data_IF_379481513230
#
_entry.id   IF_379481513230
#
_cell.length_a   1.000
_cell.length_b   1.000
_cell.length_c   1.000
_cell.angle_alpha   90.00
_cell.angle_beta   90.00
_cell.angle_gamma   90.00
#
_symmetry.space_group_name_H-M   'P 1'
#
loop_
_entity.id
_entity.type
_entity.pdbx_description
1 polymer ?
#
# COMPACT_ATOMS: atom_id res chain seq x y z
N UNK A 1 18.75 -8.47 17.66
CA UNK A 1 18.40 -7.03 17.58
C UNK A 1 17.51 -7.41 16.70
N UNK A 2 16.18 -6.13 16.12
CA UNK A 2 15.32 -6.66 15.40
C UNK A 2 15.87 -6.38 14.04
N UNK A 3 15.74 -6.81 13.08
CA UNK A 3 16.22 -6.11 11.38
C UNK A 3 16.02 -4.90 11.24
N UNK A 4 15.04 -4.13 12.12
CA UNK A 4 14.51 -3.06 11.72
C UNK A 4 14.56 -2.02 12.44
N UNK A 5 15.68 -2.10 13.47
CA UNK A 5 16.26 -0.84 14.24
C UNK A 5 17.25 0.09 13.34
N UNK A 6 17.60 -0.48 12.74
CA UNK A 6 18.72 0.60 12.35
C UNK A 6 18.43 1.42 10.40
N UNK A 7 17.31 0.40 9.79
CA UNK A 7 16.84 0.61 8.63
C UNK A 7 15.02 0.62 8.31
N UNK A 8 14.69 1.35 7.71
CA UNK A 8 13.03 0.80 7.30
C UNK A 8 12.58 -0.52 6.53
N UNK A 9 11.40 -1.28 7.17
CA UNK A 9 11.11 -2.77 6.43
C UNK A 9 11.30 -2.60 4.82
N UNK A 10 11.07 -1.06 4.31
CA UNK A 10 11.28 -1.85 3.07
C UNK A 10 12.14 -1.36 2.48
N UNK A 11 13.66 -1.15 3.14
CA UNK A 11 14.76 -1.47 2.43
C UNK A 11 15.69 -2.34 2.93
N UNK A 12 14.89 -3.98 3.74
CA UNK A 12 15.20 -5.06 3.56
C UNK A 12 15.48 -5.55 2.70
N UNK A 13 16.70 -6.28 2.30
CA UNK A 13 17.32 -7.39 1.02
C UNK A 13 16.48 -8.30 1.05
N UNK A 14 15.77 -8.59 0.17
CA UNK A 14 14.91 -9.52 -0.69
C UNK A 14 15.32 -9.83 -1.72
N UNK A 15 16.55 -11.44 -1.95
CA UNK A 15 17.44 -11.82 -2.97
C UNK A 15 18.54 -10.91 -3.74
N UNK A 16 18.80 -9.85 -2.35
CA UNK A 16 19.73 -8.88 -2.77
C UNK A 16 19.90 -7.75 -2.97
N UNK A 17 18.52 -7.35 -3.38
CA UNK A 17 17.89 -5.75 -3.76
C UNK A 17 17.00 -5.69 -2.68
N UNK A 18 16.65 -4.46 -2.41
CA UNK A 18 15.52 -3.56 -1.25
C UNK A 18 14.17 -4.06 -1.76
N UNK A 19 13.46 -4.84 -0.59
CA UNK A 19 11.73 -4.51 -1.18
C UNK A 19 11.08 -3.32 -1.80
N UNK A 20 11.77 -2.45 -1.42
CA UNK A 20 11.32 -0.97 -2.45
C UNK A 20 11.42 -0.85 -3.69
N UNK A 21 12.79 -1.45 -3.92
CA UNK A 21 13.14 -1.66 -4.88
C UNK A 21 12.27 -2.28 -5.87
N UNK A 22 12.43 -3.48 -5.65
CA UNK A 22 11.43 -4.46 -5.95
C UNK A 22 10.10 -4.09 -6.55
N UNK A 23 9.14 -3.48 -5.81
CA UNK A 23 8.07 -3.13 -5.51
C UNK A 23 7.57 -2.04 -6.70
N UNK A 24 8.59 -1.01 -6.63
CA UNK A 24 8.58 -0.17 -7.46
C UNK A 24 9.00 -0.58 -9.30
N UNK A 25 10.13 -1.79 -9.42
CA UNK A 25 10.19 -2.19 -10.75
C UNK A 25 8.91 -3.25 -10.79
N UNK A 26 8.08 -3.97 -10.31
CA UNK A 26 6.57 -4.80 -10.19
C UNK A 26 5.74 -3.66 -10.71
N UNK A 27 5.45 -2.46 -9.69
CA UNK A 27 5.02 -1.00 -10.61
C UNK A 27 5.11 -0.83 -12.06
N UNK A 28 6.40 -0.42 -12.14
CA UNK A 28 6.58 -0.32 -13.54
C UNK A 28 5.93 -0.91 -14.52
N UNK A 29 6.43 -2.16 -14.22
CA UNK A 29 5.97 -3.63 -15.36
C UNK A 29 4.13 -3.93 -15.41
N UNK A 30 3.62 -3.43 -14.27
CA UNK A 30 2.22 -3.13 -14.52
C UNK A 30 2.21 -2.07 -15.34
N UNK A 31 2.44 -1.11 -15.67
CA UNK A 31 1.86 -0.44 -16.32
C UNK A 31 1.88 1.03 -15.40
N UNK A 32 2.18 1.06 -14.41
CA UNK A 32 2.23 2.68 -13.31
C UNK A 32 2.84 3.54 -13.59
N UNK A 33 2.29 4.47 -14.21
CA UNK A 33 3.26 5.89 -14.73
C UNK A 33 3.93 6.73 -13.88
N UNK A 34 3.40 6.40 -12.67
CA UNK A 34 4.44 7.82 -11.73
C UNK A 34 4.14 6.83 -10.04
N UNK A 35 5.20 7.11 -8.78
CA UNK A 35 5.13 6.89 -7.91
C UNK A 35 5.48 7.48 -6.86
N UNK A 36 4.73 8.18 -5.98
CA UNK A 36 5.42 9.09 -4.86
C UNK A 36 5.28 7.62 -3.37
N UNK A 37 6.74 7.65 -3.01
CA UNK A 37 7.30 7.04 -1.74
C UNK A 37 7.21 8.27 -0.44
N UNK A 38 6.11 7.86 0.30
CA UNK A 38 6.31 8.61 1.93
C UNK A 38 7.02 7.90 2.78
N UNK A 39 8.15 9.14 3.02
CA UNK A 39 9.26 8.38 3.82
C UNK A 39 9.07 9.03 4.94
N UNK A 40 9.74 8.76 6.28
CA UNK A 40 9.67 9.02 7.42
C UNK A 40 11.15 8.24 8.46
N UNK A 41 10.99 7.44 9.32
CA UNK A 41 12.14 6.89 9.62
C UNK A 41 13.32 6.62 8.51
N UNK A 42 14.20 6.91 8.99
CA UNK A 42 15.42 6.49 8.05
C UNK A 42 15.36 7.11 6.30
N UNK A 43 14.83 8.65 6.44
CA UNK A 43 14.28 8.73 4.71
C UNK A 43 15.39 8.94 3.87
N UNK A 44 17.10 9.36 4.27
CA UNK A 44 18.03 9.13 3.37
C UNK A 44 18.57 7.77 2.89
N UNK A 45 17.93 6.90 3.45
CA UNK A 45 18.19 5.28 2.99
C UNK A 45 16.94 4.97 1.91
N UNK A 46 15.81 5.59 2.53
CA UNK A 46 14.43 5.46 0.75
C UNK A 46 15.19 6.02 -0.41
N UNK A 47 15.30 7.73 -0.22
CA UNK A 47 15.69 8.36 -0.95
C UNK A 47 17.00 7.84 -2.17
N UNK A 48 18.01 6.82 -1.45
CA UNK A 48 19.10 6.56 -2.00
C UNK A 48 18.72 5.34 -2.92
N UNK A 49 17.62 4.64 -1.93
CA UNK A 49 16.89 3.53 -2.82
C UNK A 49 16.16 3.85 -4.21
N UNK A 50 15.36 5.06 -3.76
CA UNK A 50 14.94 5.76 -4.86
C UNK A 50 15.15 6.06 -6.25
N UNK A 51 16.47 6.89 -5.84
CA UNK A 51 17.38 7.26 -6.74
C UNK A 51 18.14 6.17 -8.01
N UNK A 52 17.93 5.26 -7.43
CA UNK A 52 18.33 3.87 -8.15
C UNK A 52 17.42 3.28 -8.82
N UNK A 53 16.27 3.88 -9.29
CA UNK A 53 15.31 3.29 -10.05
C UNK A 53 15.20 4.17 -11.21
N UNK A 54 15.23 3.68 -12.28
CA UNK A 54 15.41 3.94 -13.79
C UNK A 54 13.93 3.80 -14.14
N UNK A 55 13.45 2.74 -13.95
CA UNK A 55 12.07 2.53 -14.72
C UNK A 55 10.93 2.94 -14.68
N UNK A 56 10.88 3.67 -13.40
CA UNK A 56 9.61 4.31 -13.09
C UNK A 56 9.79 5.88 -12.70
N UNK A 57 9.06 6.80 -13.45
CA UNK A 57 9.50 8.02 -12.13
C UNK A 57 8.85 8.59 -10.99
N UNK A 58 9.85 8.31 -9.94
CA UNK A 58 9.40 7.90 -8.44
C UNK A 58 9.80 9.63 -7.79
N UNK A 59 9.16 10.14 -6.92
CA UNK A 59 9.67 11.04 -5.90
C UNK A 59 9.27 10.54 -4.72
N UNK A 60 9.92 11.51 -3.41
CA UNK A 60 9.79 10.99 -1.93
C UNK A 60 8.86 12.03 -1.53
N UNK A 61 8.25 11.90 -0.48
CA UNK A 61 7.09 12.98 0.41
C UNK A 61 7.61 12.65 1.61
N UNK A 62 7.90 13.63 2.19
CA UNK A 62 8.90 13.45 3.86
C UNK A 62 6.96 13.51 4.75
N UNK A 63 6.99 12.63 5.92
CA UNK A 63 5.98 12.72 6.81
C UNK A 63 7.23 13.12 7.91
N UNK A 64 6.82 14.91 8.10
CA UNK A 64 7.69 14.94 9.78
C UNK A 64 6.82 14.28 10.38
N UNK A 65 5.75 13.62 11.00
CA UNK A 65 4.83 13.43 12.35
C UNK A 65 5.21 11.48 12.17
N UNK A 66 5.97 11.11 11.23
CA UNK A 66 5.88 9.45 11.25
C UNK A 66 6.28 8.57 12.13
N UNK A 67 6.97 8.84 13.39
CA UNK A 67 6.70 8.27 14.67
C UNK A 67 5.60 8.88 15.20
N UNK A 68 4.56 9.26 15.21
CA UNK A 68 3.12 9.61 15.89
C UNK A 68 2.15 9.16 14.95
N UNK A 69 2.02 9.02 13.59
CA UNK A 69 1.28 8.82 13.00
C UNK A 69 1.45 7.10 12.35
N UNK A 70 -0.15 6.83 12.10
CA UNK A 70 -0.37 5.64 11.68
C UNK A 70 -0.34 5.79 9.99
N UNK A 71 -0.94 4.50 9.22
CA UNK A 71 -0.98 4.51 7.87
C UNK A 71 -2.42 5.34 7.26
N UNK A 72 -3.38 6.36 8.23
CA UNK A 72 -4.22 7.17 7.96
C UNK A 72 -3.47 8.49 8.35
N UNK A 73 -2.44 8.65 8.92
CA UNK A 73 -2.09 9.59 9.28
C UNK A 73 -0.70 10.00 7.89
N UNK A 74 -0.20 8.43 7.48
CA UNK A 74 0.50 8.72 6.42
C UNK A 74 -0.20 9.36 4.98
N UNK A 75 -1.37 8.53 4.69
CA UNK A 75 -2.09 8.98 3.41
C UNK A 75 -2.76 10.65 3.79
N UNK A 76 -2.77 11.08 5.08
CA UNK A 76 -3.72 11.99 4.84
C UNK A 76 -1.66 13.12 4.28
N UNK A 77 -1.15 13.16 5.02
CA UNK A 77 0.17 13.73 4.60
C UNK A 77 -0.01 14.20 2.63
N UNK A 78 -0.10 12.53 1.81
CA UNK A 78 0.39 12.00 0.40
C UNK A 78 -1.37 13.08 0.15
N UNK A 79 -2.44 13.26 0.40
CA UNK A 79 -3.72 13.57 0.07
C UNK A 79 -3.40 14.54 -1.30
N UNK A 80 -2.95 15.16 -1.03
CA UNK A 80 -2.38 16.46 -2.40
C UNK A 80 -1.78 15.77 -4.00
N UNK A 81 -1.57 14.52 -3.32
CA UNK A 81 -0.83 13.71 -4.66
C UNK A 81 -1.88 12.40 -5.26
N UNK A 82 -3.06 12.29 -4.52
CA UNK A 82 -4.36 11.79 -4.74
C UNK A 82 -5.64 12.23 -5.22
N UNK A 83 -5.33 12.97 -6.38
CA UNK A 83 -6.21 13.91 -7.69
C UNK A 83 -6.49 13.32 -9.07
N UNK A 84 -6.38 12.05 -9.04
CA UNK A 84 -6.87 11.04 -10.27
C UNK A 84 -6.88 10.10 -10.07
N UNK A 85 -7.27 9.05 -10.91
CA UNK A 85 -6.80 7.91 -10.09
C UNK A 85 -5.88 6.85 -9.38
N UNK A 86 -5.34 6.82 -8.37
CA UNK A 86 -4.20 5.94 -7.66
C UNK A 86 -4.02 4.92 -7.05
N UNK A 87 -3.05 4.20 -6.63
CA UNK A 87 -3.20 2.96 -6.02
C UNK A 87 -2.29 3.13 -4.52
N UNK A 88 -2.84 2.64 -3.57
CA UNK A 88 -2.24 2.48 -2.56
C UNK A 88 -1.32 1.01 -2.14
N UNK A 89 -0.41 1.39 -1.76
CA UNK A 89 0.70 -0.04 -1.62
C UNK A 89 1.49 0.04 -0.29
N UNK A 90 1.36 -0.85 0.66
CA UNK A 90 2.05 -1.10 2.13
C UNK A 90 3.55 -1.22 1.55
N UNK A 91 4.64 -0.69 1.83
CA UNK A 91 6.09 -0.55 2.04
C UNK A 91 6.67 -1.98 2.67
N UNK A 92 6.03 -2.83 2.70
CA UNK A 92 6.53 -3.71 3.38
C UNK A 92 6.08 -4.75 2.45
N UNK A 93 5.23 -4.94 1.33
CA UNK A 93 4.60 -6.22 0.80
C UNK A 93 5.12 -6.51 -0.41
N UNK A 94 5.77 -7.81 -0.58
CA UNK A 94 6.18 -8.60 -2.02
C UNK A 94 4.99 -8.89 -2.66
N UNK A 95 5.17 -8.77 -3.79
CA UNK A 95 4.38 -9.03 -4.71
C UNK A 95 4.78 -9.21 -6.32
N UNK A 96 4.18 -10.40 -7.18
CA UNK A 96 4.40 -9.74 -8.16
C UNK A 96 4.37 -9.23 -9.62
N UNK A 97 4.19 -8.53 -10.77
CA UNK A 97 3.70 -7.57 -11.41
C UNK A 97 2.18 -7.56 -12.09
N UNK A 98 2.02 -8.80 -12.07
CA UNK A 98 0.46 -9.35 -12.15
C UNK A 98 -0.77 -8.78 -11.45
N UNK A 99 -0.04 -9.01 -9.97
CA UNK A 99 -1.44 -8.42 -8.94
C UNK A 99 -1.73 -7.06 -9.21
N UNK A 100 -1.14 -6.15 -9.10
CA UNK A 100 -1.18 -4.78 -9.38
C UNK A 100 -1.84 -4.08 -11.08
N UNK A 101 -1.04 -5.38 -12.09
CA UNK A 101 -1.86 -5.23 -13.43
C UNK A 101 -3.26 -5.49 -13.55
N UNK A 102 -3.34 -7.16 -12.95
CA UNK A 102 -4.86 -7.02 -12.74
C UNK A 102 -5.75 -6.48 -12.00
N UNK A 103 -5.66 -5.87 -10.70
CA UNK A 103 -6.13 -5.27 -9.93
C UNK A 103 -6.34 -3.51 -11.01
N UNK A 104 -5.25 -2.90 -11.76
CA UNK A 104 -5.69 -1.64 -12.45
C UNK A 104 -6.57 -2.23 -13.66
N UNK A 105 -6.31 -3.05 -14.21
CA UNK A 105 -6.83 -3.63 -15.22
C UNK A 105 -8.35 -4.28 -14.97
N UNK A 106 -9.01 -4.19 -13.42
CA UNK A 106 -9.95 -4.94 -13.08
C UNK A 106 -11.33 -3.55 -13.43
N UNK A 107 -12.52 -4.03 -13.79
CA UNK A 107 -13.46 -3.11 -13.95
C UNK A 107 -14.82 -3.81 -13.50
N UNK A 108 -14.76 -3.35 -12.10
CA UNK A 108 -15.48 -3.79 -11.02
C UNK A 108 -16.61 -3.33 -11.07
N UNK A 109 -16.74 -1.93 -11.42
CA UNK A 109 -17.82 -0.99 -11.27
C UNK A 109 -17.84 -0.29 -9.65
N UNK A 110 -16.55 -0.69 -8.62
CA UNK A 110 -16.87 -0.20 -7.50
C UNK A 110 -15.57 0.73 -7.62
N UNK A 111 -16.39 2.02 -6.65
CA UNK A 111 -14.59 3.19 -6.90
C UNK A 111 -13.61 3.17 -6.22
N UNK A 112 -13.44 1.49 -5.29
CA UNK A 112 -12.50 1.22 -4.79
C UNK A 112 -12.10 -0.52 -4.56
N UNK A 113 -11.35 -0.29 -4.92
CA UNK A 113 -10.95 -2.37 -5.60
C UNK A 113 -9.67 -2.40 -4.13
N UNK A 114 -9.65 -3.57 -3.52
CA UNK A 114 -9.01 -4.06 -2.40
C UNK A 114 -8.46 -5.58 -3.05
N UNK A 115 -6.89 -5.59 -3.17
CA UNK A 115 -6.45 -6.92 -3.08
C UNK A 115 -6.35 -7.89 -2.07
N UNK A 116 -6.59 -8.47 -1.92
CA UNK A 116 -6.57 -9.65 -0.81
C UNK A 116 -6.57 -11.02 -1.19
N UNK A 117 -5.88 -12.02 -0.51
CA UNK A 117 -5.45 -13.30 -0.55
C UNK A 117 -6.33 -14.11 0.49
N UNK A 118 -6.29 -15.55 0.80
CA UNK A 118 -7.12 -16.73 1.22
C UNK A 118 -5.74 -17.37 1.77
N UNK A 119 -5.97 -17.28 3.45
CA UNK A 119 -4.75 -18.82 3.93
C UNK A 119 -5.36 -19.53 4.48
N UNK A 120 -4.88 -20.91 5.62
CA UNK A 120 -5.56 -21.26 6.41
C UNK A 120 -5.82 -21.19 7.63
N UNK A 121 -5.37 -19.83 8.16
CA UNK A 121 -5.13 -19.79 9.07
C UNK A 121 -4.94 -18.06 9.53
N UNK A 122 -5.73 -17.26 10.22
CA UNK A 122 -5.14 -15.58 10.41
C UNK A 122 -4.43 -15.76 11.77
N UNK A 123 -3.56 -14.35 11.76
CA UNK A 123 -3.20 -14.60 13.14
C UNK A 123 -3.30 -12.68 13.69
N UNK A 124 -2.84 -12.39 14.58
CA UNK A 124 -3.22 -11.33 14.65
C UNK A 124 -3.04 -9.58 14.45
N UNK A 125 -1.73 -9.53 13.46
CA UNK A 125 -1.48 -8.93 12.84
C UNK A 125 -2.07 -8.62 11.40
N UNK A 126 -2.86 -9.68 10.97
CA UNK A 126 -3.72 -9.61 9.63
C UNK A 126 -4.58 -8.85 9.17
N UNK A 127 -4.28 -7.85 8.48
CA UNK A 127 -5.75 -7.19 8.07
C UNK A 127 -6.99 -8.01 7.45
N UNK A 128 -7.49 -8.74 8.33
CA UNK A 128 -8.48 -9.68 8.03
C UNK A 128 -9.67 -8.86 7.08
N UNK A 129 -10.16 -9.39 6.49
CA UNK A 129 -11.41 -9.06 5.87
C UNK A 129 -12.70 -10.35 5.94
N UNK A 130 -13.94 -9.79 5.86
CA UNK A 130 -15.07 -10.39 5.68
C UNK A 130 -15.74 -9.57 4.33
N UNK A 131 -15.92 -10.64 3.34
CA UNK A 131 -16.39 -9.82 1.96
C UNK A 131 -18.10 -11.22 1.71
N UNK A 132 -18.54 -10.39 0.98
CA UNK A 132 -19.53 -11.35 0.21
C UNK A 132 -19.68 -11.38 -1.16
N UNK A 133 -20.01 -12.17 -2.44
CA UNK A 133 -20.10 -12.03 -3.29
C UNK A 133 -18.91 -10.86 -4.24
N UNK A 134 -17.58 -10.38 -3.57
CA UNK A 134 -17.04 -9.58 -3.81
C UNK A 134 -16.73 -8.50 -3.87
N UNK A 135 -18.06 -8.31 -2.88
CA UNK A 135 -17.78 -7.22 -1.94
C UNK A 135 -17.54 -7.12 -0.77
N UNK A 136 -16.79 -5.87 0.02
CA UNK A 136 -16.07 -6.03 1.20
C UNK A 136 -16.60 -5.47 2.13
N UNK A 137 -17.20 -6.13 2.79
CA UNK A 137 -18.13 -6.11 4.32
C UNK A 137 -17.61 -5.68 5.41
N UNK A 138 -16.40 -6.01 5.65
CA UNK A 138 -15.51 -5.70 6.66
C UNK A 138 -14.02 -5.66 6.69
N UNK A 139 -12.98 -5.04 7.07
CA UNK A 139 -12.06 -4.85 7.49
C UNK A 139 -10.97 -4.61 8.82
N UNK A 140 -10.35 -5.17 9.48
CA UNK A 140 -10.17 -5.21 10.65
C UNK A 140 -9.10 -5.82 11.02
N UNK A 141 -7.70 -6.13 12.26
CA UNK A 141 -7.00 -6.48 12.45
C UNK A 141 -7.78 -7.31 13.71
N UNK A 142 -9.04 -6.97 14.28
CA UNK A 142 -9.71 -7.64 15.85
C UNK A 142 -11.10 -8.32 14.93
N UNK A 143 -11.10 -8.49 13.78
CA UNK A 143 -12.48 -9.43 13.20
C UNK A 143 -12.46 -11.16 14.10
N UNK A 144 -13.83 -11.34 14.03
CA UNK A 144 -14.39 -12.27 14.90
C UNK A 144 -14.30 -13.70 13.10
N UNK A 145 -13.03 -14.68 13.66
CA UNK A 145 -12.26 -15.16 12.79
C UNK A 145 -13.47 -16.35 12.50
N UNK A 146 -14.35 -16.72 13.07
CA UNK A 146 -15.43 -17.30 12.37
C UNK A 146 -16.56 -16.87 11.14
N UNK A 147 -16.10 -15.45 11.13
CA UNK A 147 -16.87 -14.95 9.85
C UNK A 147 -15.66 -14.42 8.76
N UNK A 148 -14.20 -14.29 8.93
CA UNK A 148 -13.08 -14.18 8.22
C UNK A 148 -12.80 -15.18 7.02
N UNK A 149 -12.88 -14.66 5.89
CA UNK A 149 -13.01 -15.19 4.69
C UNK A 149 -11.70 -15.19 3.38
N UNK A 150 -10.86 -13.71 4.29
CA UNK A 150 -9.51 -13.71 3.47
C UNK A 150 -8.68 -12.28 4.81
N UNK A 151 -8.03 -11.90 3.74
CA UNK A 151 -6.95 -10.55 4.42
C UNK A 151 -6.91 -9.71 3.13
N UNK A 152 -6.57 -8.68 3.56
CA UNK A 152 -5.84 -7.45 2.75
C UNK A 152 -4.06 -7.52 3.01
N UNK A 153 -3.95 -7.84 1.31
CA UNK A 153 -2.27 -7.67 1.05
C UNK A 153 -1.97 -6.63 1.41
N UNK A 154 -2.34 -5.94 1.61
CA UNK A 154 -1.98 -3.84 1.36
C UNK A 154 -2.13 -3.26 0.09
N UNK A 155 -2.98 -3.67 -1.09
CA UNK A 155 -2.87 -3.14 -2.18
C UNK A 155 -3.99 -2.61 -2.16
N UNK A 156 -4.61 -1.23 -2.84
CA UNK A 156 -5.77 -0.89 -2.97
C UNK A 156 -6.03 0.31 -4.19
N UNK A 157 -7.04 0.33 -5.05
CA UNK A 157 -7.16 1.32 -6.15
C UNK A 157 -8.43 2.08 -5.87
N UNK A 158 -8.20 2.96 -6.02
CA UNK A 158 -9.55 4.04 -6.03
C UNK A 158 -9.64 5.06 -7.73
N UNK A 159 -10.13 4.73 -7.86
CA UNK A 159 -10.68 5.55 -8.82
C UNK A 159 -12.41 6.10 -9.17
N UNK A 160 -12.61 7.12 -10.28
CA UNK A 160 -13.80 7.84 -10.20
C UNK A 160 -14.13 8.36 -8.62
N UNK A 161 -15.36 8.56 -8.00
CA UNK A 161 -15.92 8.96 -6.99
C UNK A 161 -14.81 8.18 -5.91
N UNK A 162 -14.61 7.64 -5.65
CA UNK A 162 -13.34 7.00 -5.17
C UNK A 162 -12.65 7.46 -4.55
N UNK A 163 -11.84 8.56 -5.22
CA UNK A 163 -11.10 9.56 -4.85
C UNK A 163 -11.15 10.33 -4.35
N UNK A 164 -12.48 10.87 -4.25
CA UNK A 164 -13.04 11.87 -3.42
C UNK A 164 -13.25 11.60 -2.77
N UNK A 165 -14.21 10.25 -1.83
CA UNK A 165 -14.77 9.83 -0.73
C UNK A 165 -13.50 9.39 0.17
N UNK A 166 -12.55 9.01 -0.63
CA UNK A 166 -11.31 8.60 0.24
C UNK A 166 -10.37 9.98 1.02
N UNK A 167 -10.22 11.06 0.02
CA UNK A 167 -9.55 12.63 0.42
C UNK A 167 -10.59 12.85 1.55
N UNK A 168 -12.66 13.35 1.49
CA UNK A 168 -12.89 13.86 2.55
C UNK A 168 -13.12 13.36 3.47
N UNK A 169 -12.69 11.73 3.74
CA UNK A 169 -12.71 10.88 4.86
C UNK A 169 -11.68 11.30 5.61
N UNK A 170 -9.94 11.35 4.58
CA UNK A 170 -8.95 11.46 5.29
C UNK A 170 -8.60 12.95 6.25
N UNK A 171 -9.43 14.51 5.39
CA UNK A 171 -9.90 15.14 5.77
C UNK A 171 -11.00 15.50 7.55
N UNK A 172 -11.66 14.46 7.43
CA UNK A 172 -12.48 14.33 8.17
C UNK A 172 -12.26 13.45 9.76
N UNK A 173 -10.87 12.79 9.77
CA UNK A 173 -10.70 11.78 10.38
C UNK A 173 -9.46 12.39 11.20
N UNK A 174 -8.59 13.15 11.03
CA UNK A 174 -8.20 14.12 12.07
C UNK A 174 -8.58 15.25 12.14
#
# INVERSE_FOLDING_TARGET
MPLTAEQPKCALPVDGQPILRWQLQQLAAAGVDEAVVVTGFCADVVDRIVASVDDLPVRTLYNPFFAASDNLGTCWIARHEMDQPFMIVNGDTLFEAAIPHTLLASNTGFPITLATDTKGSYDSDDMKIVSHSQQLLRVGKSLDLALVNGESIGMMVFRGDGVGLFRDRLEHST
#
